data_IF_551448369995
#
_entry.id   IF_551448369995
#
_cell.length_a   1.000
_cell.length_b   1.000
_cell.length_c   1.000
_cell.angle_alpha   90.00
_cell.angle_beta   90.00
_cell.angle_gamma   90.00
#
_symmetry.space_group_name_H-M   'P 1'
#
loop_
_entity.id
_entity.type
_entity.pdbx_description
1 polymer ?
#
# COMPACT_ATOMS: atom_id res chain seq x y z
N UNK A 1 32.96 37.29 -54.96
CA UNK A 1 33.21 35.57 -54.15
C UNK A 1 32.47 35.92 -53.05
N UNK A 2 31.21 35.00 -53.24
CA UNK A 2 31.35 33.65 -52.36
C UNK A 2 31.56 33.81 -51.30
N UNK A 3 30.64 33.11 -50.39
CA UNK A 3 29.39 31.82 -50.23
C UNK A 3 28.56 32.12 -49.31
N UNK A 4 27.55 31.72 -49.80
CA UNK A 4 26.17 31.08 -48.87
C UNK A 4 27.27 30.06 -47.26
N UNK A 5 26.62 30.40 -46.46
CA UNK A 5 26.85 29.01 -45.37
C UNK A 5 25.54 28.40 -45.30
N UNK A 6 25.19 27.25 -45.69
CA UNK A 6 24.48 26.00 -45.76
C UNK A 6 24.21 25.67 -44.35
N UNK A 7 22.46 25.60 -44.25
CA UNK A 7 21.47 24.54 -43.80
C UNK A 7 22.31 23.50 -42.62
N UNK A 8 21.70 23.44 -41.31
CA UNK A 8 20.72 22.62 -41.37
C UNK A 8 19.34 22.57 -40.20
N UNK A 9 18.53 23.00 -40.62
CA UNK A 9 16.99 22.47 -39.75
C UNK A 9 17.46 21.51 -38.89
N UNK A 10 17.60 21.43 -38.10
CA UNK A 10 17.05 19.98 -37.00
C UNK A 10 15.62 19.65 -36.88
N UNK A 11 14.83 19.02 -37.53
CA UNK A 11 13.79 18.44 -37.76
C UNK A 11 13.64 17.52 -36.69
N UNK A 12 12.99 18.06 -35.76
CA UNK A 12 12.39 17.25 -34.47
C UNK A 12 11.62 16.17 -35.09
N UNK A 13 11.23 15.03 -35.60
CA UNK A 13 11.00 14.28 -35.79
C UNK A 13 10.22 13.29 -34.43
N UNK A 14 8.65 14.37 -34.12
CA UNK A 14 8.34 13.51 -32.59
C UNK A 14 8.11 12.32 -33.09
N UNK A 15 8.67 10.79 -33.27
CA UNK A 15 8.12 9.76 -32.88
C UNK A 15 7.12 9.38 -31.94
N UNK A 16 6.13 8.98 -32.14
CA UNK A 16 5.10 8.65 -30.74
C UNK A 16 5.50 7.12 -31.01
N UNK A 17 6.49 7.07 -30.13
CA UNK A 17 6.81 5.93 -29.47
C UNK A 17 5.90 5.54 -28.33
N UNK A 18 4.69 4.49 -28.83
CA UNK A 18 3.87 3.94 -27.71
C UNK A 18 4.32 2.89 -27.39
N UNK A 19 4.58 2.86 -25.88
CA UNK A 19 5.80 2.04 -25.16
C UNK A 19 4.76 0.74 -25.69
N UNK A 20 4.91 -0.17 -25.99
CA UNK A 20 4.49 -1.75 -25.95
C UNK A 20 4.41 -2.04 -24.34
N UNK A 21 3.49 -1.65 -23.69
CA UNK A 21 3.47 -2.01 -22.00
C UNK A 21 3.16 -3.73 -21.99
N UNK A 22 4.23 -4.33 -21.84
CA UNK A 22 3.97 -5.74 -21.39
C UNK A 22 3.62 -6.02 -20.67
N UNK A 23 1.64 -6.21 -20.37
CA UNK A 23 0.81 -6.16 -19.62
C UNK A 23 0.83 -7.43 -18.55
N UNK A 24 1.30 -8.57 -19.56
CA UNK A 24 1.67 -9.62 -18.77
C UNK A 24 2.22 -9.67 -17.93
N UNK A 25 3.79 -9.20 -17.94
CA UNK A 25 5.18 -8.93 -17.43
C UNK A 25 4.71 -7.98 -15.91
N UNK A 26 4.18 -6.76 -16.11
CA UNK A 26 3.43 -6.37 -15.39
C UNK A 26 2.71 -6.83 -14.42
N UNK A 27 1.88 -7.42 -14.91
CA UNK A 27 1.09 -8.37 -14.00
C UNK A 27 1.67 -9.30 -12.70
N UNK A 28 2.62 -10.59 -13.51
CA UNK A 28 3.35 -11.24 -13.65
C UNK A 28 3.94 -10.52 -11.85
N UNK A 29 4.91 -9.64 -12.20
CA UNK A 29 5.51 -8.86 -11.40
C UNK A 29 4.17 -8.19 -10.08
N UNK A 30 3.36 -7.48 -9.82
CA UNK A 30 2.03 -7.19 -9.11
C UNK A 30 1.58 -8.28 -8.27
N UNK A 31 0.94 -9.66 -9.37
CA UNK A 31 0.04 -10.63 -8.79
C UNK A 31 1.10 -11.70 -9.43
N UNK A 32 1.93 -12.44 -8.89
CA UNK A 32 2.49 -13.93 -9.71
C UNK A 32 1.44 -14.97 -9.76
N UNK A 33 1.37 -15.47 -10.27
CA UNK A 33 0.54 -16.75 -10.54
C UNK A 33 1.49 -17.58 -9.56
N UNK A 34 -0.17 -18.17 -8.76
CA UNK A 34 -0.01 -19.10 -7.31
C UNK A 34 -0.14 -18.03 -5.93
N UNK A 35 -0.04 -16.65 -5.93
CA UNK A 35 -0.43 -15.73 -5.02
C UNK A 35 -2.30 -16.08 -4.72
N UNK A 36 -2.14 -15.75 -3.33
CA UNK A 36 -3.31 -16.45 -2.89
C UNK A 36 -4.41 -15.06 -2.33
N UNK A 37 -5.60 -15.11 -3.37
CA UNK A 37 -6.20 -13.78 -3.48
C UNK A 37 -6.22 -13.39 -1.67
N UNK A 38 -6.72 -14.02 -0.87
CA UNK A 38 -7.16 -13.46 0.50
C UNK A 38 -6.42 -12.86 0.58
N UNK A 39 -5.04 -13.40 0.72
CA UNK A 39 -3.61 -11.86 0.90
C UNK A 39 -3.87 -10.64 0.70
N UNK A 40 -4.54 -10.86 -0.28
CA UNK A 40 -4.57 -9.31 -1.41
C UNK A 40 -2.93 -9.32 -1.50
N UNK A 41 -2.40 -9.76 -2.42
CA UNK A 41 -1.06 -9.52 -3.36
C UNK A 41 -0.51 -7.78 -3.32
N UNK A 42 -1.88 -7.20 -3.89
CA UNK A 42 -1.57 -5.65 -3.96
C UNK A 42 -1.67 -5.40 -2.55
N UNK A 43 -1.84 -5.67 -1.04
CA UNK A 43 -1.51 -5.69 0.06
C UNK A 43 0.04 -5.43 0.40
N UNK A 44 0.45 -6.23 0.07
CA UNK A 44 2.24 -6.53 -0.12
C UNK A 44 2.89 -5.39 -0.53
N UNK A 45 2.65 -4.88 -1.88
CA UNK A 45 3.21 -3.86 -2.80
C UNK A 45 3.11 -2.81 -2.00
N UNK A 46 1.37 -2.17 -1.44
CA UNK A 46 0.85 -1.09 -0.79
C UNK A 46 1.02 -1.25 0.63
N UNK A 47 2.17 -2.10 1.18
CA UNK A 47 2.39 -2.07 2.45
C UNK A 47 1.86 -1.07 3.72
N UNK A 48 0.89 -0.78 4.04
CA UNK A 48 -0.01 0.33 4.32
C UNK A 48 0.86 0.77 5.22
N UNK A 49 2.02 1.41 5.27
CA UNK A 49 2.90 2.22 6.40
C UNK A 49 2.41 3.35 7.07
N UNK A 50 0.79 2.88 7.28
CA UNK A 50 0.02 3.33 7.84
C UNK A 50 -0.66 2.49 9.09
N UNK A 51 -1.32 3.52 10.14
CA UNK A 51 -1.20 2.68 11.30
C UNK A 51 -3.15 2.48 11.03
N UNK A 52 -3.83 1.28 11.31
CA UNK A 52 -5.05 0.95 11.08
C UNK A 52 -6.38 1.39 11.66
N UNK A 53 -5.98 2.58 12.70
CA UNK A 53 -6.95 3.66 13.24
C UNK A 53 -6.92 4.54 11.74
N UNK A 54 -6.06 4.77 11.41
CA UNK A 54 -6.21 6.05 10.08
C UNK A 54 -7.54 5.36 9.32
N UNK A 55 -7.83 4.43 8.78
CA UNK A 55 -9.07 3.93 8.37
C UNK A 55 -10.34 3.36 8.92
N UNK A 56 -10.08 2.78 10.47
CA UNK A 56 -11.17 2.31 11.28
C UNK A 56 -11.30 3.08 12.01
N UNK A 57 -10.78 4.04 12.74
CA UNK A 57 -10.81 5.00 13.84
C UNK A 57 -11.08 4.19 15.10
N UNK A 58 -12.00 4.33 15.46
CA UNK A 58 -12.37 4.22 16.79
C UNK A 58 -13.16 2.24 16.56
N UNK A 59 -13.25 1.85 15.40
CA UNK A 59 -14.37 0.59 15.06
C UNK A 59 -13.18 -0.44 15.20
N UNK A 60 -14.17 -1.31 15.86
CA UNK A 60 -12.91 -2.92 16.05
C UNK A 60 -13.09 -3.59 14.84
N UNK A 61 -11.95 -3.59 14.58
CA UNK A 61 -11.76 -4.73 12.92
C UNK A 61 -11.05 -6.14 14.00
N UNK A 62 -11.39 -7.49 13.12
CA UNK A 62 -10.48 -8.18 13.07
C UNK A 62 -9.05 -8.36 12.69
N UNK A 63 -7.60 -7.82 13.52
CA UNK A 63 -7.00 -7.33 12.87
C UNK A 63 -5.77 -8.04 14.42
N UNK A 64 -4.42 -8.44 13.89
CA UNK A 64 -3.40 -8.64 14.96
C UNK A 64 -3.04 -7.64 15.72
N UNK A 65 -2.93 -7.93 16.56
CA UNK A 65 -2.77 -6.85 17.76
C UNK A 65 -1.42 -7.27 18.70
N UNK A 66 -1.14 -5.99 19.03
CA UNK A 66 0.44 -6.16 19.66
C UNK A 66 0.15 -5.95 21.17
N UNK A 67 0.93 -5.96 22.66
CA UNK A 67 1.11 -5.46 23.51
C UNK A 67 2.48 -4.84 23.25
N UNK A 68 2.78 -3.86 23.90
CA UNK A 68 4.40 -2.99 24.31
C UNK A 68 4.27 -2.70 25.22
N UNK A 69 5.17 -3.61 26.08
CA UNK A 69 5.51 -3.45 27.47
C UNK A 69 5.88 -1.80 27.85
N UNK A 70 7.58 -1.58 27.02
CA UNK A 70 7.92 -0.74 27.21
C UNK A 70 7.31 0.76 27.00
N UNK A 71 6.39 0.68 26.18
CA UNK A 71 5.29 2.33 26.22
C UNK A 71 4.05 1.70 27.13
N UNK A 72 4.32 1.16 27.80
CA UNK A 72 2.69 0.78 28.27
C UNK A 72 1.45 0.05 27.60
N UNK A 73 1.23 0.12 26.62
CA UNK A 73 0.05 -0.67 25.61
C UNK A 73 0.07 -1.94 26.19
N UNK A 74 -0.88 -2.42 27.10
CA UNK A 74 -0.79 -3.62 27.98
C UNK A 74 -2.37 -2.88 28.63
N UNK A 75 -3.15 -4.43 28.73
CA UNK A 75 -4.28 -4.74 29.44
C UNK A 75 -5.35 -4.55 28.03
N UNK A 76 -5.96 -3.80 28.38
CA UNK A 76 -6.90 -2.86 26.99
C UNK A 76 -6.68 -2.61 26.31
N UNK A 77 -5.40 -1.98 26.21
CA UNK A 77 -4.64 -1.28 25.10
C UNK A 77 -3.88 -1.86 24.41
N UNK A 78 -3.85 -1.44 22.83
CA UNK A 78 -2.73 -2.63 21.80
C UNK A 78 -2.36 -1.26 21.01
N UNK A 79 -1.45 -2.10 19.75
CA UNK A 79 -1.03 -1.37 18.41
C UNK A 79 -1.44 -2.82 17.50
N UNK A 80 -1.45 -2.03 16.49
CA UNK A 80 -1.52 -2.64 15.30
C UNK A 80 -0.28 -3.23 14.72
N UNK A 81 0.09 -4.23 13.72
CA UNK A 81 0.94 -4.37 13.03
C UNK A 81 2.12 -3.28 12.92
N UNK A 82 1.61 -2.64 11.65
CA UNK A 82 2.41 -1.10 11.68
C UNK A 82 2.91 -0.21 12.81
N UNK A 83 2.26 -0.38 13.53
CA UNK A 83 2.48 0.78 14.88
C UNK A 83 3.93 -0.20 15.42
N UNK A 84 3.61 -1.46 15.88
CA UNK A 84 4.49 -2.65 16.11
C UNK A 84 6.25 -2.21 15.59
N UNK A 85 5.74 -2.89 14.23
CA UNK A 85 7.20 -2.31 13.13
C UNK A 85 7.53 -0.77 13.45
N UNK A 86 6.97 0.15 13.21
CA UNK A 86 7.23 2.02 12.88
C UNK A 86 7.32 1.99 14.32
N UNK A 87 6.40 2.23 15.16
CA UNK A 87 6.11 3.59 16.50
C UNK A 87 7.18 2.50 17.61
N UNK A 88 7.07 1.08 17.77
CA UNK A 88 8.00 0.27 18.56
C UNK A 88 9.05 -0.85 18.11
N UNK A 89 9.11 0.13 16.91
CA UNK A 89 10.79 -1.12 16.88
C UNK A 89 11.91 -0.94 17.97
N UNK A 90 11.87 -2.29 18.25
CA UNK A 90 13.14 -2.82 19.04
C UNK A 90 12.54 -2.87 20.52
N UNK A 91 11.23 -2.57 20.57
CA UNK A 91 10.71 -2.57 22.12
C UNK A 91 10.17 -3.95 22.55
N UNK A 92 9.93 -4.43 23.57
CA UNK A 92 9.25 -5.54 24.04
C UNK A 92 7.79 -5.13 23.53
N UNK A 93 7.60 -5.81 22.84
CA UNK A 93 6.01 -5.70 21.63
C UNK A 93 5.98 -7.69 21.71
N UNK A 94 4.75 -7.72 21.82
CA UNK A 94 4.40 -9.28 21.99
C UNK A 94 2.83 -9.24 21.70
N UNK A 95 2.63 -10.26 20.39
CA UNK A 95 1.80 -10.70 19.70
C UNK A 95 0.44 -10.61 21.37
N UNK A 96 -1.10 -10.32 21.24
CA UNK A 96 -2.24 -11.16 22.14
C UNK A 96 -2.65 -11.76 21.12
N UNK A 97 -2.73 -13.13 21.98
CA UNK A 97 -3.91 -14.16 21.33
C UNK A 97 -5.12 -14.20 21.55
N UNK A 98 -5.05 -13.26 22.48
CA UNK A 98 -6.90 -12.93 22.74
C UNK A 98 -7.50 -11.77 22.52
N UNK A 99 -8.78 -11.26 22.56
CA UNK A 99 -9.27 -10.15 21.23
C UNK A 99 -9.23 -10.15 20.47
N UNK A 100 -9.92 -10.74 19.57
CA UNK A 100 -9.78 -11.34 17.67
C UNK A 100 -10.08 -9.39 17.15
N UNK A 101 -11.05 -8.84 18.10
CA UNK A 101 -11.58 -7.46 17.42
C UNK A 101 -10.95 -6.49 18.36
N UNK A 102 -10.18 -5.45 17.90
CA UNK A 102 -9.63 -4.21 18.33
C UNK A 102 -9.21 -2.88 17.18
N UNK A 103 -9.32 -1.77 17.32
CA UNK A 103 -8.60 -0.60 16.77
C UNK A 103 -6.90 -0.47 17.42
N UNK A 104 -6.37 0.09 16.67
CA UNK A 104 -5.12 0.59 17.20
C UNK A 104 -4.94 2.03 18.24
N UNK A 105 -4.59 1.37 19.01
CA UNK A 105 -4.31 2.82 20.76
C UNK A 105 -2.42 3.42 20.40
N UNK A 106 -2.09 3.00 19.07
CA UNK A 106 -0.53 3.63 19.83
C UNK A 106 -0.38 5.16 19.96
N UNK A 107 -1.72 6.05 19.66
CA UNK A 107 -1.93 7.45 19.67
C UNK A 107 -1.48 8.07 21.31
N UNK A 108 -2.37 7.01 22.02
CA UNK A 108 -2.74 6.86 23.39
C UNK A 108 -1.16 6.96 24.06
N UNK A 109 -0.20 6.46 23.62
CA UNK A 109 0.91 6.12 24.27
C UNK A 109 2.24 7.46 23.43
N UNK A 110 1.67 7.19 22.55
CA UNK A 110 3.14 7.94 21.72
C UNK A 110 2.77 8.51 20.30
N UNK A 111 3.37 9.64 20.06
CA UNK A 111 3.23 10.46 18.75
C UNK A 111 3.55 9.43 17.84
N UNK A 112 1.95 8.66 17.42
CA UNK A 112 2.03 7.51 15.85
C UNK A 112 2.53 7.89 15.19
N UNK A 113 3.80 7.83 14.70
CA UNK A 113 4.21 7.67 13.40
C UNK A 113 3.36 7.51 11.85
N UNK A 114 3.08 6.49 12.10
CA UNK A 114 2.21 5.57 11.07
C UNK A 114 0.76 6.53 10.98
N UNK A 115 0.24 7.08 12.09
CA UNK A 115 -0.60 7.94 11.96
C UNK A 115 -1.01 8.88 10.59
N UNK A 116 -0.71 8.54 9.49
CA UNK A 116 -0.86 9.44 8.44
C UNK A 116 -1.15 8.57 7.50
N UNK A 117 -2.41 9.49 6.68
CA UNK A 117 -2.61 8.74 5.75
C UNK A 117 -1.60 8.93 4.62
N UNK A 118 -1.43 7.77 3.58
CA UNK A 118 0.00 7.65 2.61
C UNK A 118 -0.14 8.77 1.70
N UNK A 119 0.56 8.95 1.30
CA UNK A 119 0.88 9.72 -0.59
C UNK A 119 -0.80 9.55 -1.28
N UNK A 120 -1.83 9.97 -0.78
CA UNK A 120 -3.08 9.80 -1.51
C UNK A 120 -2.83 10.18 -2.97
N UNK A 121 -2.58 11.43 -3.55
CA UNK A 121 -2.07 11.12 -4.99
C UNK A 121 -1.20 10.24 -5.64
N UNK A 122 -0.17 9.29 -5.04
CA UNK A 122 0.43 8.53 -5.06
C UNK A 122 -0.17 7.32 -5.40
N UNK A 123 -1.26 6.90 -4.46
CA UNK A 123 -1.96 6.00 -4.49
C UNK A 123 -3.06 5.98 -5.43
N UNK A 124 -3.51 7.13 -5.92
CA UNK A 124 -4.70 7.14 -6.92
C UNK A 124 -4.06 6.95 -8.50
N UNK A 125 -2.70 7.71 -8.42
CA UNK A 125 -2.04 7.50 -9.78
C UNK A 125 -1.65 5.59 -9.88
N UNK A 126 -1.22 5.11 -9.08
CA UNK A 126 -1.03 3.57 -8.86
C UNK A 126 -2.56 2.63 -9.21
N UNK A 127 -3.09 3.15 -8.52
CA UNK A 127 -4.21 2.20 -8.63
C UNK A 127 -5.15 2.90 -9.91
N UNK A 128 -4.94 4.19 -10.35
CA UNK A 128 -5.50 4.04 -11.97
C UNK A 128 -3.94 3.47 -12.85
N UNK A 129 -2.76 3.46 -12.61
CA UNK A 129 -1.99 2.51 -13.59
C UNK A 129 -2.22 0.85 -13.36
N UNK A 130 -2.97 0.59 -12.55
CA UNK A 130 -3.42 -1.01 -11.91
C UNK A 130 -4.67 -1.25 -12.90
N UNK A 131 -5.40 -0.22 -12.80
CA UNK A 131 -6.66 -0.34 -13.72
C UNK A 131 -6.66 -0.19 -15.37
N UNK A 132 -5.94 0.44 -15.53
CA UNK A 132 -5.06 0.88 -17.18
C UNK A 132 -4.70 -1.03 -17.65
N UNK A 133 -3.36 -1.07 -17.09
CA UNK A 133 -2.44 -1.81 -17.36
C UNK A 133 -2.81 -3.28 -17.05
N UNK A 134 -3.43 -3.84 -15.76
CA UNK A 134 -3.80 -4.97 -15.61
C UNK A 134 -5.28 -5.48 -15.75
N UNK A 135 -5.12 -6.77 -15.80
CA UNK A 135 -6.93 -7.83 -15.28
C UNK A 135 -7.16 -7.34 -13.91
N UNK A 136 -6.35 -6.71 -13.30
CA UNK A 136 -6.26 -7.20 -11.93
C UNK A 136 -8.14 -6.69 -11.03
N UNK A 137 -8.97 -5.66 -11.87
CA UNK A 137 -10.03 -5.28 -11.22
C UNK A 137 -11.18 -6.47 -11.87
N UNK A 138 -10.54 -7.61 -12.22
CA UNK A 138 -11.59 -8.31 -12.52
C UNK A 138 -11.37 -9.55 -11.53
N UNK A 139 -10.51 -9.49 -11.08
CA UNK A 139 -10.20 -10.23 -10.18
C UNK A 139 -10.59 -10.39 -8.79
N UNK A 140 -11.36 -11.17 -7.62
CA UNK A 140 -12.06 -11.39 -6.50
C UNK A 140 -11.38 -12.26 -5.73
N UNK A 141 -11.30 -12.20 -4.38
CA UNK A 141 -10.63 -13.17 -3.10
C UNK A 141 -11.89 -14.11 -2.89
N UNK A 142 -11.83 -14.53 -2.31
CA UNK A 142 -12.78 -16.58 -1.50
C UNK A 142 -14.22 -15.83 -1.09
N UNK A 143 -13.90 -14.64 -1.09
CA UNK A 143 -15.41 -13.62 -0.43
C UNK A 143 -16.18 -13.01 -1.61
N UNK A 144 -15.99 -13.09 -2.65
CA UNK A 144 -16.21 -12.14 -3.68
C UNK A 144 -15.78 -10.85 -3.68
N UNK A 145 -14.85 -10.32 -2.96
CA UNK A 145 -14.31 -8.65 -2.89
C UNK A 145 -13.80 -8.86 -4.20
N UNK A 146 -13.28 -7.54 -4.67
CA UNK A 146 -12.17 -7.18 -5.79
C UNK A 146 -10.89 -7.22 -4.58
N UNK A 147 -9.42 -7.77 -5.20
CA UNK A 147 -8.46 -7.70 -5.04
C UNK A 147 -8.13 -5.96 -4.95
N UNK A 148 -8.52 -5.34 -5.64
CA UNK A 148 -7.89 -3.81 -5.82
C UNK A 148 -8.76 -3.36 -4.89
N UNK A 149 -10.28 -3.55 -3.66
CA UNK A 149 -10.67 -3.03 -2.97
C UNK A 149 -9.28 -1.91 -2.00
N UNK A 150 -8.77 -2.83 -1.26
CA UNK A 150 -7.38 -2.41 0.17
C UNK A 150 -6.76 -0.86 -0.48
N UNK A 151 -6.64 -0.79 -1.96
CA UNK A 151 -5.77 0.58 -2.47
C UNK A 151 -7.03 1.47 -2.37
N UNK A 152 -8.33 0.61 -2.43
CA UNK A 152 -9.56 2.29 -2.71
C UNK A 152 -10.09 2.89 -1.06
N UNK A 153 -9.68 1.69 -0.10
CA UNK A 153 -10.18 1.50 1.27
C UNK A 153 -9.10 2.38 2.59
N UNK A 154 -7.66 3.01 1.81
CA UNK A 154 -6.74 3.29 2.37
C UNK A 154 -6.09 4.43 1.98
#
# INVERSE_FOLDING_TARGET
WFSKSSNTEMKLSHTEETEILDKEGLEAMVFPRGSNPDLSPLHIICCNDTCSFTWTGAEHINQDIFECRTCGLTGSLCCCTECARVCHRGHDCKLKRTSPTAYCDCWEKCKCRALVQGNQTARFNLLSCLIVHTDLVTKHNSRGESILLFLVQT
#
